data_IF_808468681789
#
_entry.id   IF_808468681789
#
_cell.length_a   1.000
_cell.length_b   1.000
_cell.length_c   1.000
_cell.angle_alpha   90.00
_cell.angle_beta   90.00
_cell.angle_gamma   90.00
#
_symmetry.space_group_name_H-M   'P 1'
#
loop_
_entity.id
_entity.type
_entity.pdbx_description
1 polymer ?
#
# COMPACT_ATOMS: atom_id res chain seq x y z
N UNK A 1 -0.15 8.11 -23.18
CA UNK A 1 -1.38 6.33 -22.59
C UNK A 1 -1.66 6.47 -21.24
N UNK A 2 -2.06 5.17 -21.09
CA UNK A 2 -3.17 5.05 -19.85
C UNK A 2 -3.38 3.69 -19.65
N UNK A 3 -2.82 3.43 -18.33
CA UNK A 3 -2.68 2.19 -17.46
C UNK A 3 -4.03 2.60 -15.85
N UNK A 4 -5.08 1.23 -16.23
CA UNK A 4 -5.40 1.33 -14.84
C UNK A 4 -5.92 -0.69 -14.12
N UNK A 5 -5.24 -0.85 -13.23
CA UNK A 5 -5.59 -2.43 -12.78
C UNK A 5 -6.31 -2.52 -12.14
N UNK A 6 -7.27 -3.41 -12.19
CA UNK A 6 -8.08 -4.15 -11.58
C UNK A 6 -7.81 -4.30 -10.48
N UNK A 7 -7.58 -3.66 -9.34
CA UNK A 7 -7.52 -3.85 -8.14
C UNK A 7 -8.43 -3.97 -6.85
N UNK A 8 -8.55 -4.82 -6.44
CA UNK A 8 -9.86 -5.07 -5.60
C UNK A 8 -9.19 -3.79 -3.80
N UNK A 9 -10.45 -3.09 -3.87
CA UNK A 9 -10.29 -2.10 -2.63
C UNK A 9 -10.45 -3.22 -1.64
N UNK A 10 -9.77 -2.44 -0.36
CA UNK A 10 -9.91 -2.98 1.10
C UNK A 10 -9.97 -1.65 1.62
N UNK A 11 -10.58 -1.37 2.39
CA UNK A 11 -10.95 -0.25 3.62
C UNK A 11 -10.41 -0.20 4.76
N UNK A 12 -9.98 0.59 5.60
CA UNK A 12 -9.68 0.28 6.81
C UNK A 12 -10.97 0.69 8.25
N UNK A 13 -11.97 1.53 7.68
CA UNK A 13 -13.48 1.33 8.17
C UNK A 13 -14.14 0.66 7.82
N UNK A 14 -15.10 0.38 8.83
CA UNK A 14 -15.98 -0.19 8.34
C UNK A 14 -15.87 -2.14 8.57
N UNK A 15 -14.34 -2.11 8.97
CA UNK A 15 -14.19 -4.08 8.87
C UNK A 15 -15.19 -4.55 9.49
N UNK A 16 -15.14 -5.55 8.30
CA UNK A 16 -16.24 -7.15 9.35
C UNK A 16 -17.56 -6.34 8.94
N UNK A 17 -17.90 -5.62 8.37
CA UNK A 17 -19.32 -4.62 8.46
C UNK A 17 -19.99 -5.88 7.31
N UNK A 18 -19.61 -6.44 6.28
CA UNK A 18 -19.89 -7.34 5.05
C UNK A 18 -20.20 -8.16 5.66
N UNK A 19 -19.90 -9.14 7.15
CA UNK A 19 -20.35 -10.54 7.62
C UNK A 19 -21.60 -10.10 8.03
N UNK A 20 -22.50 -11.12 7.99
CA UNK A 20 -23.69 -11.19 8.95
C UNK A 20 -23.24 -11.30 10.50
N UNK A 21 -23.93 -10.89 11.44
CA UNK A 21 -23.80 -10.90 12.79
C UNK A 21 -22.30 -10.51 13.08
N UNK A 22 -21.47 -9.38 12.07
CA UNK A 22 -19.86 -8.94 12.45
C UNK A 22 -20.39 -7.91 13.08
N UNK A 23 -19.92 -7.02 14.03
CA UNK A 23 -19.96 -5.85 14.56
C UNK A 23 -18.81 -4.94 13.71
N UNK A 24 -19.29 -4.06 12.98
CA UNK A 24 -17.88 -3.08 12.05
C UNK A 24 -17.32 -2.48 12.77
N UNK A 25 -15.84 -2.27 12.58
CA UNK A 25 -14.80 -1.96 13.37
C UNK A 25 -13.90 -0.53 12.33
N UNK A 26 -13.49 0.26 12.97
CA UNK A 26 -13.20 1.27 12.07
C UNK A 26 -11.24 1.02 12.82
N UNK A 27 -10.41 0.94 11.79
CA UNK A 27 -8.82 1.45 12.20
C UNK A 27 -7.97 2.25 11.77
N UNK A 28 -8.01 3.34 12.82
CA UNK A 28 -7.59 4.84 11.83
C UNK A 28 -6.07 4.86 12.04
N UNK A 29 -4.84 3.59 12.05
CA UNK A 29 -3.60 3.37 11.86
C UNK A 29 -3.46 2.11 10.75
N UNK A 30 -4.68 1.29 10.42
CA UNK A 30 -4.89 0.35 9.35
C UNK A 30 -4.54 0.33 7.96
N UNK A 31 -4.48 1.85 7.79
CA UNK A 31 -4.13 2.64 6.36
C UNK A 31 -2.88 1.32 5.24
N UNK A 32 -1.84 1.36 6.15
CA UNK A 32 -1.01 0.58 5.53
C UNK A 32 -1.09 -1.10 5.75
N UNK A 33 -1.99 -1.51 6.13
CA UNK A 33 -2.69 -2.87 6.91
C UNK A 33 -3.51 -2.94 5.24
N UNK A 34 -4.28 -2.34 4.95
CA UNK A 34 -5.24 -2.35 3.91
C UNK A 34 -4.58 -1.93 2.59
N UNK A 35 -3.54 -1.49 3.02
CA UNK A 35 -3.00 -0.98 1.25
C UNK A 35 -1.71 -2.37 0.55
N UNK A 36 -1.59 -2.70 1.75
CA UNK A 36 -0.62 -4.36 1.76
C UNK A 36 -1.58 -5.02 1.25
N UNK A 37 -2.78 -5.49 1.64
CA UNK A 37 -3.98 -6.26 1.34
C UNK A 37 -4.09 -6.29 -0.05
N UNK A 38 -4.46 -4.88 -0.47
CA UNK A 38 -5.12 -4.45 -1.84
C UNK A 38 -3.70 -5.05 -3.09
N UNK A 39 -2.44 -4.67 -2.70
CA UNK A 39 -1.53 -4.72 -3.79
C UNK A 39 -1.28 -6.25 -3.52
N UNK A 40 -1.16 -7.17 -2.33
CA UNK A 40 -1.10 -8.53 -2.12
C UNK A 40 -2.48 -9.75 -2.91
N UNK A 41 -3.56 -8.71 -2.95
CA UNK A 41 -5.06 -9.51 -3.37
C UNK A 41 -4.88 -9.02 -4.97
N UNK A 42 -4.10 -8.01 -5.48
CA UNK A 42 -3.84 -8.04 -6.99
C UNK A 42 -2.83 -9.15 -7.66
N UNK A 43 -1.88 -10.35 -6.79
CA UNK A 43 -1.29 -11.46 -7.53
C UNK A 43 -1.84 -12.21 -6.78
N UNK A 44 -2.48 -12.70 -5.70
CA UNK A 44 -2.64 -13.77 -5.17
C UNK A 44 -3.66 -13.78 -4.31
N UNK A 45 -4.79 -14.75 -4.38
CA UNK A 45 -5.68 -14.67 -3.28
C UNK A 45 -5.73 -15.15 -2.12
N UNK A 46 -6.40 -15.45 -1.09
CA UNK A 46 -6.89 -15.65 0.30
C UNK A 46 -6.22 -14.89 1.59
N UNK A 47 -6.80 -14.77 2.82
CA UNK A 47 -6.20 -14.30 3.74
C UNK A 47 -4.76 -13.63 3.79
N UNK A 48 -4.71 -12.33 3.52
CA UNK A 48 -3.31 -11.64 3.99
C UNK A 48 -3.31 -11.11 5.42
N UNK A 49 -2.02 -11.39 6.01
CA UNK A 49 -1.70 -10.84 7.50
C UNK A 49 -1.07 -9.56 7.83
N UNK A 50 -0.17 -9.60 6.35
CA UNK A 50 0.56 -8.18 6.65
C UNK A 50 1.64 -8.80 7.51
N UNK A 51 1.29 -7.77 8.66
CA UNK A 51 2.35 -7.85 9.76
C UNK A 51 2.05 -8.20 11.13
N UNK A 52 0.93 -9.42 11.51
CA UNK A 52 0.32 -9.26 11.96
C UNK A 52 0.43 -8.85 13.71
N UNK A 53 1.83 -9.30 14.26
CA UNK A 53 2.46 -8.87 15.11
C UNK A 53 2.10 -7.01 15.98
N UNK A 54 2.19 -6.54 14.38
CA UNK A 54 1.54 -5.08 14.74
C UNK A 54 -0.13 -4.83 14.91
N UNK A 55 -0.94 -5.89 14.86
CA UNK A 55 -2.20 -5.81 15.35
C UNK A 55 -2.22 -5.95 16.84
N UNK A 56 -1.58 -5.12 17.67
CA UNK A 56 -2.01 -5.30 18.69
C UNK A 56 -2.25 -3.73 20.01
N UNK A 57 -3.08 -2.86 18.79
CA UNK A 57 -3.46 -1.58 19.73
C UNK A 57 -4.72 -1.79 19.62
N UNK A 58 -4.97 -1.64 21.35
CA UNK A 58 -6.61 -1.41 21.42
C UNK A 58 -7.36 -0.28 20.90
N UNK A 59 -8.24 -0.63 20.14
CA UNK A 59 -9.61 -0.04 19.84
C UNK A 59 -10.60 0.64 20.68
N UNK A 60 -10.68 -0.03 22.08
CA UNK A 60 -12.02 -0.31 22.65
C UNK A 60 -12.62 -1.58 22.72
N UNK A 61 -13.41 -1.18 23.84
CA UNK A 61 -14.18 -2.79 23.81
C UNK A 61 -13.59 -4.15 23.10
N UNK A 62 -12.49 -4.20 23.83
CA UNK A 62 -12.09 -5.72 23.90
C UNK A 62 -11.61 -5.82 22.14
N UNK A 63 -11.61 -4.84 20.91
CA UNK A 63 -11.10 -4.92 19.77
C UNK A 63 -9.95 -4.82 19.52
N UNK A 64 -8.46 -4.92 18.68
CA UNK A 64 -7.93 -4.89 18.49
C UNK A 64 -7.66 -4.25 17.32
N UNK A 65 -6.24 -3.33 16.90
CA UNK A 65 -5.92 -2.66 15.70
C UNK A 65 -4.67 -2.77 15.28
N UNK A 66 -4.20 -1.95 13.84
CA UNK A 66 -2.97 -2.04 13.67
C UNK A 66 -2.49 -1.10 14.39
N UNK A 67 -1.35 -1.03 14.67
CA UNK A 67 -0.04 0.23 15.20
C UNK A 67 0.04 0.67 13.90
N UNK A 68 0.86 2.03 13.83
CA UNK A 68 0.80 2.74 12.73
C UNK A 68 2.47 1.81 12.67
N UNK A 69 3.08 1.96 11.33
CA UNK A 69 4.80 1.47 11.07
C UNK A 69 5.24 1.83 11.42
N UNK A 70 6.43 1.70 12.50
CA UNK A 70 7.57 2.99 12.79
C UNK A 70 7.51 3.40 14.14
N UNK A 71 6.08 3.57 14.79
CA UNK A 71 5.68 3.64 15.60
C UNK A 71 6.08 3.20 17.40
N UNK A 72 6.45 4.10 18.32
CA UNK A 72 6.98 3.40 19.33
C UNK A 72 6.63 1.47 19.73
N UNK A 73 5.62 2.21 20.27
CA UNK A 73 4.84 0.27 20.55
C UNK A 73 5.15 -0.40 19.30
N UNK A 74 5.19 -0.16 18.21
CA UNK A 74 5.52 -1.29 17.44
C UNK A 74 6.78 -1.82 17.51
N UNK A 75 7.99 -0.81 17.56
CA UNK A 75 9.08 -1.03 17.96
C UNK A 75 9.79 -1.83 18.62
N UNK A 76 8.99 -2.78 19.27
CA UNK A 76 8.96 -3.84 20.39
C UNK A 76 9.17 -5.14 20.06
N UNK A 77 9.25 -4.91 18.22
CA UNK A 77 9.55 -6.13 17.42
C UNK A 77 10.84 -6.22 16.93
N UNK A 78 12.00 -5.08 17.74
CA UNK A 78 13.25 -5.20 17.21
C UNK A 78 13.63 -5.14 15.77
N UNK A 79 13.04 -5.17 15.08
CA UNK A 79 13.10 -5.03 13.36
C UNK A 79 12.15 -3.86 12.97
N UNK A 80 12.85 -3.24 12.04
CA UNK A 80 12.47 -2.21 11.01
C UNK A 80 11.29 -2.87 10.38
N UNK A 81 9.72 -2.50 10.93
CA UNK A 81 8.59 -2.73 10.05
C UNK A 81 8.38 -2.70 8.67
N UNK A 82 8.87 -1.64 8.33
CA UNK A 82 8.97 -1.38 6.52
C UNK A 82 9.77 -2.42 5.89
N UNK A 83 10.62 -2.91 6.78
CA UNK A 83 11.79 -4.14 5.75
C UNK A 83 10.85 -5.66 6.46
N UNK A 84 10.25 -5.62 7.15
CA UNK A 84 9.46 -6.58 7.33
C UNK A 84 8.53 -6.92 6.70
N UNK A 85 7.66 -5.70 6.55
CA UNK A 85 6.68 -5.61 5.68
C UNK A 85 7.20 -5.75 3.90
N UNK A 86 8.13 -5.35 3.24
CA UNK A 86 8.74 -5.85 2.39
C UNK A 86 9.40 -6.74 2.03
N UNK A 87 9.47 -7.65 2.97
CA UNK A 87 10.11 -8.48 2.95
C UNK A 87 8.59 -9.90 2.95
N UNK A 88 8.09 -9.40 3.93
CA UNK A 88 6.73 -10.77 4.04
C UNK A 88 5.32 -10.88 2.48
N UNK A 89 5.38 -9.03 1.80
CA UNK A 89 4.78 -9.21 0.90
C UNK A 89 5.13 -8.93 -0.33
N UNK A 90 6.85 -9.49 -0.40
CA UNK A 90 7.21 -9.96 -1.53
C UNK A 90 7.76 -8.41 -2.27
N UNK A 91 7.89 -7.07 -1.51
CA UNK A 91 7.96 -5.79 -2.10
C UNK A 91 9.55 -5.42 -1.89
N UNK A 92 9.64 -4.40 -3.30
CA UNK A 92 11.01 -3.81 -3.02
C UNK A 92 10.55 -2.21 -3.24
N UNK A 93 11.49 -1.06 -2.90
CA UNK A 93 11.60 -0.12 -2.98
C UNK A 93 11.35 0.37 -4.56
N UNK A 94 10.19 1.29 -5.07
CA UNK A 94 10.22 1.77 -6.08
C UNK A 94 11.69 2.45 -6.22
N UNK A 95 12.42 2.46 -7.24
CA UNK A 95 13.77 3.43 -7.91
C UNK A 95 13.44 4.29 -7.90
N UNK A 96 14.42 5.50 -6.87
CA UNK A 96 14.34 6.78 -6.70
C UNK A 96 13.40 7.15 -5.82
N UNK A 97 12.68 6.63 -5.15
CA UNK A 97 11.87 6.93 -4.15
C UNK A 97 12.05 7.66 -2.91
N UNK A 98 13.22 7.46 -2.59
CA UNK A 98 13.99 8.31 -1.60
C UNK A 98 14.40 9.38 -1.71
N UNK A 99 14.54 9.89 -2.87
CA UNK A 99 15.45 11.00 -3.60
C UNK A 99 14.44 12.38 -3.89
N UNK A 100 15.06 13.48 -4.47
CA UNK A 100 13.80 14.51 -5.00
C UNK A 100 13.10 14.17 -6.68
N UNK A 101 13.30 13.11 -6.93
CA UNK A 101 13.12 12.33 -8.09
C UNK A 101 11.81 12.80 -8.63
N UNK A 102 11.14 13.62 -9.69
CA UNK A 102 10.33 13.80 -10.31
C UNK A 102 9.61 12.36 -10.96
N UNK A 103 8.59 11.92 -10.62
CA UNK A 103 8.38 10.77 -11.96
C UNK A 103 7.37 11.34 -12.49
N UNK A 104 7.46 10.80 -13.73
CA UNK A 104 6.44 11.37 -15.28
C UNK A 104 5.00 10.58 -14.98
N UNK A 105 3.81 10.63 -15.58
CA UNK A 105 3.42 9.62 -16.19
C UNK A 105 3.50 8.32 -16.96
N UNK A 106 4.36 8.21 -17.90
CA UNK A 106 5.34 7.84 -18.42
C UNK A 106 5.60 6.08 -17.83
N UNK A 107 6.42 7.02 -16.66
CA UNK A 107 7.83 5.96 -15.96
C UNK A 107 6.91 4.99 -14.79
N UNK A 108 5.54 5.98 -13.96
CA UNK A 108 4.72 5.48 -12.98
C UNK A 108 3.32 4.29 -14.03
N UNK A 109 3.18 4.65 -15.29
CA UNK A 109 2.69 3.66 -16.16
C UNK A 109 3.32 2.44 -16.70
N UNK A 110 4.47 2.32 -16.35
CA UNK A 110 5.66 1.60 -16.87
C UNK A 110 6.20 0.71 -15.79
N UNK A 111 5.88 1.23 -14.82
CA UNK A 111 6.09 0.69 -13.30
C UNK A 111 4.37 -0.17 -13.17
N UNK A 112 3.55 0.29 -13.41
CA UNK A 112 2.37 -0.23 -13.14
C UNK A 112 2.01 -1.50 -13.71
N UNK A 113 2.40 -1.33 -15.34
CA UNK A 113 2.31 -2.30 -15.72
C UNK A 113 3.16 -3.54 -15.77
N UNK A 114 4.14 -3.41 -15.31
CA UNK A 114 5.90 -4.22 -14.91
C UNK A 114 5.18 -4.68 -13.91
N UNK A 115 4.94 -4.53 -13.39
CA UNK A 115 5.24 -4.78 -11.10
C UNK A 115 3.88 -4.87 -10.38
N UNK A 116 2.74 -4.39 -11.33
CA UNK A 116 1.59 -3.88 -10.92
C UNK A 116 0.95 -2.84 -10.07
N UNK A 117 0.43 -3.10 -8.77
CA UNK A 117 0.19 -1.61 -8.20
C UNK A 117 1.07 -1.06 -7.67
N UNK A 118 1.38 0.18 -6.76
CA UNK A 118 2.16 0.71 -6.15
C UNK A 118 1.80 0.97 -4.83
N UNK A 119 2.44 0.44 -3.62
CA UNK A 119 1.68 0.53 -3.06
C UNK A 119 2.67 2.32 -2.24
N UNK A 120 2.16 3.09 -1.40
CA UNK A 120 2.58 4.43 -1.74
C UNK A 120 2.27 4.98 0.18
N UNK A 121 3.48 5.55 0.42
CA UNK A 121 3.63 6.79 1.87
C UNK A 121 3.31 8.17 1.24
N UNK A 122 2.37 8.61 1.70
CA UNK A 122 2.31 10.40 1.20
C UNK A 122 1.72 11.16 2.67
N UNK A 123 2.02 12.46 2.64
CA UNK A 123 1.33 13.11 3.41
C UNK A 123 0.10 13.91 2.86
N UNK A 124 -1.09 13.10 3.75
CA UNK A 124 -2.82 13.77 3.09
C UNK A 124 -2.79 14.64 4.46
N UNK A 125 -3.92 15.52 3.64
CA UNK A 125 -4.32 16.94 4.68
C UNK A 125 -5.70 16.91 4.11
N UNK A 126 -6.20 17.20 5.55
CA UNK A 126 -7.96 16.77 5.51
C UNK A 126 -8.43 17.79 6.82
N UNK A 127 -8.77 18.82 6.10
CA UNK A 127 -9.17 19.85 7.32
C UNK A 127 -7.70 21.03 6.99
N UNK A 128 -7.69 20.77 8.76
CA UNK A 128 -6.95 21.85 9.30
C UNK A 128 -4.94 20.59 9.42
N UNK A 129 -5.75 19.40 9.70
CA UNK A 129 -4.53 18.34 9.82
C UNK A 129 -3.67 17.71 8.44
N UNK A 130 -2.34 17.65 8.80
CA UNK A 130 -1.48 16.96 7.65
C UNK A 130 -1.04 15.63 8.52
N UNK A 131 -1.12 14.69 7.95
CA UNK A 131 -0.86 13.14 8.56
C UNK A 131 -0.17 12.31 7.41
N UNK A 132 0.68 11.19 7.83
CA UNK A 132 1.07 10.39 7.70
C UNK A 132 0.27 9.22 6.98
N UNK A 133 0.27 8.66 5.46
CA UNK A 133 -0.99 7.83 5.23
C UNK A 133 -0.48 7.26 4.41
N UNK A 134 -1.08 5.88 3.89
CA UNK A 134 -0.79 5.13 3.05
C UNK A 134 -1.80 4.28 1.62
N UNK A 135 -1.64 4.40 0.83
CA UNK A 135 -2.59 4.35 -0.23
C UNK A 135 -1.95 3.10 -1.24
N UNK A 136 -2.59 3.10 -2.37
CA UNK A 136 -2.39 2.16 -3.62
C UNK A 136 -2.66 2.78 -5.13
N UNK A 137 -0.96 3.40 -5.59
CA UNK A 137 -1.86 3.52 -6.67
C UNK A 137 -2.24 2.49 -7.65
N UNK A 138 -3.22 2.51 -8.96
CA UNK A 138 -3.47 1.22 -9.05
C UNK A 138 -3.61 1.75 -11.02
N UNK A 139 -3.58 2.91 -11.25
CA UNK A 139 -3.39 3.46 -12.29
C UNK A 139 -2.84 5.00 -12.57
N UNK A 140 -2.35 4.99 -13.98
CA UNK A 140 -1.69 6.57 -14.40
C UNK A 140 -2.48 6.68 -15.89
N UNK A 141 -2.58 7.99 -15.85
CA UNK A 141 -3.37 8.48 -17.46
C UNK A 141 -2.68 9.97 -17.59
N UNK A 142 -3.48 10.81 -18.65
CA UNK A 142 -2.71 11.74 -18.63
C UNK A 142 -3.20 13.24 -17.63
N UNK A 143 -3.82 12.67 -17.32
CA UNK A 143 -4.20 13.33 -16.10
C UNK A 143 -3.76 13.36 -14.82
N UNK A 144 -3.01 12.27 -14.14
CA UNK A 144 -2.47 12.03 -12.89
C UNK A 144 -2.49 10.55 -12.94
N UNK A 145 -2.32 10.34 -11.85
CA UNK A 145 -2.62 8.98 -10.90
C UNK A 145 -4.13 8.97 -10.75
N UNK A 146 -4.11 7.41 -10.46
CA UNK A 146 -5.49 7.04 -9.87
C UNK A 146 -4.66 6.01 -9.03
N UNK A 147 -5.68 6.24 -7.63
CA UNK A 147 -5.45 5.22 -6.52
C UNK A 147 -6.36 5.03 -5.77
N UNK A 148 -6.67 4.09 -4.61
CA UNK A 148 -7.61 3.41 -4.08
C UNK A 148 -6.63 3.80 -2.25
N UNK A 149 -7.18 4.88 -1.50
CA UNK A 149 -7.24 5.52 -0.40
C UNK A 149 -8.05 4.27 0.73
N UNK A 150 -7.39 4.14 1.50
CA UNK A 150 -8.40 3.32 2.61
C UNK A 150 -9.19 3.36 3.37
N UNK A 151 -8.97 4.95 3.47
CA UNK A 151 -9.89 6.04 3.98
C UNK A 151 -11.27 6.25 3.26
N UNK A 152 -12.08 4.91 2.42
CA UNK A 152 -13.14 4.89 2.06
C UNK A 152 -13.37 5.78 0.54
N UNK A 153 -12.18 5.62 -0.09
CA UNK A 153 -12.01 6.49 -1.42
C UNK A 153 -11.16 5.59 -2.39
N UNK A 154 -11.79 4.68 -3.26
CA UNK A 154 -11.49 4.16 -4.07
C UNK A 154 -11.38 4.90 -5.52
N UNK A 155 -10.59 4.76 -6.33
CA UNK A 155 -10.36 5.14 -7.85
C UNK A 155 -10.23 6.86 -7.75
N UNK A 156 -9.98 6.96 -5.98
CA UNK A 156 -9.28 8.86 -6.27
C UNK A 156 -8.29 9.29 -6.93
N UNK A 157 -8.10 10.52 -7.75
CA UNK A 157 -7.05 10.86 -8.76
C UNK A 157 -6.43 12.39 -8.54
N UNK A 158 -5.19 12.33 -8.45
CA UNK A 158 -4.06 13.21 -8.10
C UNK A 158 -3.34 13.58 -9.54
N UNK A 159 -3.11 14.79 -9.39
CA UNK A 159 -2.55 15.21 -10.67
C UNK A 159 -0.60 14.68 -10.38
N UNK A 160 -0.01 14.66 -11.37
CA UNK A 160 1.23 14.21 -11.52
C UNK A 160 2.01 15.23 -10.63
N UNK A 161 1.72 16.44 -10.74
CA UNK A 161 2.62 17.32 -9.84
C UNK A 161 2.23 17.26 -8.24
N UNK A 162 1.11 17.36 -8.04
CA UNK A 162 0.43 16.91 -6.63
C UNK A 162 1.36 15.99 -5.82
N UNK A 163 1.40 14.56 -6.64
CA UNK A 163 1.59 13.75 -6.14
C UNK A 163 3.21 13.49 -5.84
N UNK A 164 3.60 14.37 -6.78
CA UNK A 164 5.40 14.44 -6.65
C UNK A 164 5.31 15.38 -4.91
N UNK A 165 4.79 16.02 -5.18
CA UNK A 165 4.74 17.50 -3.95
C UNK A 165 4.20 16.38 -2.36
N UNK A 166 3.81 15.25 -2.91
CA UNK A 166 3.02 15.09 -1.17
C UNK A 166 3.44 13.67 -0.94
N UNK A 167 4.10 12.96 -1.98
CA UNK A 167 4.66 11.87 -1.75
C UNK A 167 6.02 11.61 -0.89
N UNK A 168 5.83 10.49 0.14
CA UNK A 168 7.12 10.76 1.28
C UNK A 168 8.49 10.58 0.19
N UNK A 169 9.44 10.89 0.95
CA UNK A 169 11.03 10.80 0.03
C UNK A 169 11.59 9.79 1.13
N UNK A 170 11.61 8.79 1.21
CA UNK A 170 12.75 8.18 2.04
C UNK A 170 12.28 6.39 1.45
N UNK A 171 13.09 5.03 1.62
CA UNK A 171 13.26 4.04 1.31
C UNK A 171 12.14 3.07 1.10
N UNK A 172 11.12 3.42 1.55
CA UNK A 172 9.76 2.59 1.82
C UNK A 172 8.87 3.51 1.22
N UNK A 173 8.75 4.59 0.95
CA UNK A 173 7.90 5.61 0.55
C UNK A 173 7.05 4.88 -0.44
N UNK A 174 7.96 4.40 -1.32
CA UNK A 174 7.23 3.76 -2.32
C UNK A 174 7.61 2.33 -2.78
N UNK A 175 6.41 1.54 -2.63
CA UNK A 175 6.87 -0.07 -2.89
C UNK A 175 5.99 -0.88 -4.10
N UNK A 176 6.36 -1.59 -4.56
CA UNK A 176 6.48 -2.44 -5.97
C UNK A 176 6.76 -4.24 -5.61
N UNK A 177 6.12 -4.84 -6.31
CA UNK A 177 6.28 -6.13 -6.40
C UNK A 177 7.46 -6.34 -6.88
N UNK A 178 8.66 -7.66 -6.48
CA UNK A 178 9.79 -7.73 -6.44
C UNK A 178 9.75 -8.42 -8.11
N UNK A 179 10.63 -7.67 -8.84
CA UNK A 179 11.07 -9.10 -10.28
C UNK A 179 10.58 -10.71 -9.95
N UNK A 180 10.17 -10.72 -11.01
CA UNK A 180 10.51 -12.75 -11.16
C UNK A 180 11.76 -12.99 -10.85
N UNK A 181 12.56 -13.70 -10.04
CA UNK A 181 14.03 -13.86 -10.16
C UNK A 181 14.12 -15.06 -8.71
N UNK A 182 12.85 -14.96 -7.93
CA UNK A 182 13.01 -15.93 -7.06
C UNK A 182 11.95 -17.15 -7.52
N UNK A 183 12.18 -18.25 -7.90
CA UNK A 183 11.63 -19.67 -8.16
C UNK A 183 10.33 -19.78 -9.25
N UNK A 184 9.98 -18.60 -9.95
CA UNK A 184 8.74 -18.59 -10.88
C UNK A 184 9.93 -18.21 -12.27
N UNK A 185 10.81 -17.24 -12.34
CA UNK A 185 11.63 -17.30 -13.70
C UNK A 185 11.85 -18.46 -13.90
N UNK A 186 12.45 -19.45 -13.09
CA UNK A 186 13.44 -21.11 -13.88
C UNK A 186 12.00 -21.58 -15.12
N UNK A 187 10.94 -21.45 -14.48
CA UNK A 187 9.88 -22.16 -15.05
C UNK A 187 9.50 -21.36 -16.63
N UNK A 188 10.23 -20.37 -16.58
CA UNK A 188 9.80 -19.63 -18.13
C UNK A 188 10.99 -20.08 -19.04
N UNK A 189 12.10 -20.16 -18.58
CA UNK A 189 13.42 -20.30 -19.31
C UNK A 189 13.41 -21.79 -19.82
N UNK A 190 13.02 -22.80 -19.45
CA UNK A 190 12.96 -24.35 -19.42
C UNK A 190 11.53 -24.44 -19.61
N UNK A 191 11.05 -24.67 -21.05
CA UNK A 191 9.76 -25.01 -21.34
C UNK A 191 8.97 -25.98 -20.70
N UNK A 192 7.79 -26.10 -20.81
CA UNK A 192 6.79 -27.17 -20.55
C UNK A 192 6.09 -27.13 -21.47
#
# INVERSE_FOLDING_TARGET
>A
MAVTLNVKFVTQLGIGGHVANATPRDDPTGCWYASACMVAYYFEAGPRHGVPEIFKRDLGGGLLGHYATGSGPANHLSANHHDLLAQREHLEPVPNCATAHIYTHDELEELLRKRGPIFLYWMKTHGADTYGHASVIIGADTSGIIYHDPENAPNSRMSIGQFNTVRQKWKYAMMQRKAEGGVAARRRMFGG
#
